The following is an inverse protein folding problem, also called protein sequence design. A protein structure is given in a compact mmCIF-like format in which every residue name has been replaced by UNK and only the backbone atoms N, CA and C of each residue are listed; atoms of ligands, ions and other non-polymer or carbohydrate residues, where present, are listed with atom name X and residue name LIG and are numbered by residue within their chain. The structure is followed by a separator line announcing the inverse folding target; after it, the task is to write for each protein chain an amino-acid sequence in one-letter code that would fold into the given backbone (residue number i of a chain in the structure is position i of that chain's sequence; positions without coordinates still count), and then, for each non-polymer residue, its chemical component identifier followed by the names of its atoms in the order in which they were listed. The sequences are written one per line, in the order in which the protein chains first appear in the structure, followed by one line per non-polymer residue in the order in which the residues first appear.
data_IF_608188796811
#
_entry.id   IF_608188796811
#
_cell.length_a   1.000
_cell.length_b   1.000
_cell.length_c   1.000
_cell.angle_alpha   90.00
_cell.angle_beta   90.00
_cell.angle_gamma   90.00
#
_symmetry.space_group_name_H-M   'P 1'
#
loop_
_entity.id
_entity.type
_entity.pdbx_description
1 polymer ?
#
# COMPACT_ATOMS: atom_id res chain seq x y z
N UNK A 1 6.81 -16.35 -9.31
CA UNK A 1 6.37 -14.88 -10.08
C UNK A 1 6.11 -13.77 -8.90
N UNK A 2 6.99 -12.90 -8.93
CA UNK A 2 6.78 -11.60 -8.07
C UNK A 2 5.67 -11.21 -8.27
N UNK A 3 4.59 -11.23 -7.18
CA UNK A 3 3.90 -10.24 -6.73
C UNK A 3 2.82 -9.46 -8.10
N UNK A 4 2.58 -9.68 -9.16
CA UNK A 4 2.56 -8.77 -10.52
C UNK A 4 1.30 -8.32 -9.94
N UNK A 5 0.08 -8.75 -8.98
CA UNK A 5 -0.62 -7.64 -8.12
C UNK A 5 -0.06 -6.56 -7.82
N UNK A 6 0.48 -6.80 -6.72
CA UNK A 6 1.81 -5.51 -6.23
C UNK A 6 2.45 -4.12 -7.29
N UNK A 7 2.67 -5.32 -7.94
CA UNK A 7 3.72 -4.68 -9.22
C UNK A 7 2.40 -3.39 -9.82
N UNK A 8 1.28 -3.97 -9.84
CA UNK A 8 0.31 -3.24 -10.71
C UNK A 8 -0.59 -2.09 -10.52
N UNK A 9 -0.33 -2.22 -8.80
CA UNK A 9 -1.54 -1.51 -7.56
C UNK A 9 -0.35 -0.02 -7.34
N UNK A 10 1.43 -0.84 -7.26
CA UNK A 10 2.05 -0.01 -7.38
C UNK A 10 2.43 1.09 -8.81
N UNK A 11 2.23 0.80 -9.93
CA UNK A 11 2.02 1.25 -11.09
C UNK A 11 0.85 2.23 -11.15
N UNK A 12 0.15 1.99 -11.43
CA UNK A 12 -1.28 2.49 -10.87
C UNK A 12 -1.15 3.44 -10.26
N UNK A 13 -1.04 3.84 -8.80
CA UNK A 13 -0.79 4.76 -7.92
C UNK A 13 -0.05 5.59 -7.95
N UNK A 14 1.39 5.44 -8.90
CA UNK A 14 2.20 6.57 -9.40
C UNK A 14 1.93 7.42 -10.44
N UNK A 15 1.28 6.59 -11.97
CA UNK A 15 0.27 6.50 -12.80
C UNK A 15 -0.37 8.14 -12.45
N UNK A 16 -1.56 8.13 -11.18
CA UNK A 16 -2.26 8.34 -10.85
C UNK A 16 -2.06 9.91 -10.45
N UNK A 17 -0.86 9.66 -9.28
CA UNK A 17 -0.14 10.79 -8.39
C UNK A 17 0.21 11.40 -9.72
N UNK A 18 1.07 11.09 -10.90
CA UNK A 18 1.63 12.17 -11.97
C UNK A 18 0.42 12.65 -12.65
N UNK A 19 -0.54 12.55 -13.01
CA UNK A 19 -1.54 13.04 -13.73
C UNK A 19 -2.60 13.94 -12.29
N UNK A 20 -2.40 13.85 -11.27
CA UNK A 20 -2.77 14.49 -10.05
C UNK A 20 -2.00 15.80 -10.29
N UNK A 21 -0.55 15.81 -10.42
CA UNK A 21 0.92 16.42 -10.35
C UNK A 21 0.90 17.33 -11.86
N UNK A 22 0.68 16.70 -13.10
CA UNK A 22 0.67 17.20 -14.05
C UNK A 22 -0.73 18.16 -14.22
N UNK A 23 -1.74 18.10 -14.19
CA UNK A 23 -3.07 18.56 -14.20
C UNK A 23 -3.52 19.52 -13.37
N UNK A 24 -2.57 19.39 -11.83
CA UNK A 24 -2.91 19.86 -10.94
C UNK A 24 -4.17 19.87 -10.28
N UNK A 25 -4.67 18.86 -9.98
CA UNK A 25 -6.12 18.64 -9.43
C UNK A 25 -6.07 18.37 -7.93
N UNK A 26 -7.13 19.25 -7.36
CA UNK A 26 -7.77 19.54 -6.09
C UNK A 26 -7.40 18.33 -5.79
N UNK A 27 -7.41 18.57 -3.84
CA UNK A 27 -7.33 17.28 -3.20
C UNK A 27 -8.80 16.33 -2.83
N UNK A 28 -10.14 16.88 -3.53
CA UNK A 28 -10.91 16.61 -3.48
C UNK A 28 -11.71 15.37 -4.51
N UNK A 29 -10.62 15.86 -5.33
CA UNK A 29 -10.89 15.01 -6.47
C UNK A 29 -10.67 13.06 -6.71
N UNK A 30 -11.96 12.61 -7.49
CA UNK A 30 -11.39 10.92 -7.51
C UNK A 30 -10.59 10.19 -7.34
N UNK A 31 -9.45 11.11 -8.32
CA UNK A 31 -7.81 9.85 -8.30
C UNK A 31 -7.41 10.59 -6.83
N UNK A 32 -7.42 11.09 -6.17
CA UNK A 32 -7.27 11.46 -4.84
C UNK A 32 -7.30 10.45 -3.97
N UNK A 33 -8.41 10.21 -3.74
CA UNK A 33 -9.63 8.92 -3.30
C UNK A 33 -9.17 7.71 -3.75
N UNK A 34 -9.06 7.45 -5.23
CA UNK A 34 -8.51 6.23 -5.50
C UNK A 34 -6.76 6.22 -5.19
N UNK A 35 -6.11 6.91 -4.97
CA UNK A 35 -4.74 6.64 -4.64
C UNK A 35 -4.43 6.58 -3.25
N UNK A 36 -5.47 7.22 -2.01
CA UNK A 36 -5.43 6.66 -0.79
C UNK A 36 -5.88 4.86 -0.61
N UNK A 37 -7.35 4.86 -1.11
CA UNK A 37 -7.25 3.81 -1.62
C UNK A 37 -6.40 2.53 -1.98
N UNK A 38 -5.62 2.76 -2.84
CA UNK A 38 -4.84 2.04 -3.30
C UNK A 38 -3.36 1.88 -2.45
N UNK A 39 -3.30 3.00 -1.91
CA UNK A 39 -2.12 2.82 -0.50
C UNK A 39 -2.81 1.92 0.73
N UNK A 40 -4.11 2.15 0.77
CA UNK A 40 -4.41 1.02 1.58
C UNK A 40 -4.42 -0.55 1.76
N UNK A 41 -5.09 -1.14 -0.06
CA UNK A 41 -4.35 -2.22 -0.46
C UNK A 41 -2.85 -2.52 -0.59
N UNK A 42 -1.84 -1.69 -0.99
CA UNK A 42 -0.26 -2.01 -0.59
C UNK A 42 -0.55 -1.98 0.81
N UNK A 43 -0.84 -1.19 1.90
CA UNK A 43 -0.13 -1.54 3.50
C UNK A 43 -1.34 -2.83 3.44
N UNK A 44 -2.36 -3.26 3.07
CA UNK A 44 -2.55 -4.47 3.87
C UNK A 44 -2.11 -5.65 2.94
N UNK A 45 -1.66 -5.20 1.88
CA UNK A 45 -0.30 -6.27 1.60
C UNK A 45 0.78 -6.52 1.90
N UNK A 46 1.20 -5.55 2.32
CA UNK A 46 2.81 -5.46 2.94
C UNK A 46 2.38 -6.07 4.01
N UNK A 47 1.85 -5.72 5.21
CA UNK A 47 1.31 -6.17 6.66
C UNK A 47 0.94 -7.72 6.38
N UNK A 48 0.57 -7.98 5.41
CA UNK A 48 -0.05 -9.68 5.30
C UNK A 48 1.41 -10.54 4.68
N UNK A 49 2.94 -9.74 3.80
CA UNK A 49 3.60 -10.31 3.37
C UNK A 49 4.92 -10.38 4.46
N UNK A 50 4.59 -9.71 5.53
CA UNK A 50 5.62 -9.32 6.78
C UNK A 50 5.05 -10.25 7.54
N UNK A 51 3.86 -11.01 7.73
CA UNK A 51 3.36 -11.45 8.74
C UNK A 51 3.37 -12.81 8.17
N UNK A 52 4.41 -13.60 7.19
CA UNK A 52 4.71 -14.42 7.20
C UNK A 52 5.67 -14.98 7.30
N UNK A 53 6.12 -13.98 7.95
CA UNK A 53 7.48 -14.27 8.76
C UNK A 53 7.65 -13.42 9.78
N UNK A 54 6.85 -13.64 11.14
CA UNK A 54 7.30 -13.63 12.25
C UNK A 54 7.81 -15.09 13.08
N UNK A 55 8.85 -14.69 13.73
CA UNK A 55 9.87 -15.88 14.67
C UNK A 55 8.93 -15.09 16.02
N UNK A 56 8.70 -16.56 16.52
CA UNK A 56 8.17 -16.71 18.03
C UNK A 56 8.70 -16.04 18.72
N UNK A 57 8.48 -15.31 19.99
CA UNK A 57 8.97 -15.00 20.86
C UNK A 57 9.14 -13.71 21.79
N UNK A 58 9.06 -13.10 23.01
CA UNK A 58 9.39 -13.91 24.12
C UNK A 58 8.13 -13.93 24.88
N UNK A 59 7.64 -15.45 25.21
CA UNK A 59 6.89 -15.34 26.29
C UNK A 59 7.11 -14.41 27.41
N UNK A 60 6.64 -13.59 27.87
CA UNK A 60 6.87 -12.66 29.06
C UNK A 60 6.65 -13.40 30.42
N UNK A 61 7.90 -13.89 30.89
CA UNK A 61 8.28 -14.35 31.95
C UNK A 61 7.30 -13.96 33.35
N UNK A 62 6.10 -13.95 33.95
CA UNK A 62 5.38 -13.41 34.90
C UNK A 62 5.96 -14.24 36.28
N UNK A 63 6.47 -13.39 37.17
CA UNK A 63 7.38 -13.93 38.51
C UNK A 63 6.19 -14.95 39.35
#
# INVERSE_FOLDING_TARGET
MADLYLKALESERRSLWAECRLKGLAKDTPERIRIAELDELLAKHKAKKNSGSAPSGPEANIP
#
